data_IF_970266919861
#
_entry.id   IF_970266919861
#
_cell.length_a   1.000
_cell.length_b   1.000
_cell.length_c   1.000
_cell.angle_alpha   90.00
_cell.angle_beta   90.00
_cell.angle_gamma   90.00
#
_symmetry.space_group_name_H-M   'P 1'
#
loop_
_entity.id
_entity.type
_entity.pdbx_description
1 polymer ?
#
# COMPACT_ATOMS: atom_id res chain seq x y z
N UNK A 1 2.81 1.14 -14.76
CA UNK A 1 4.00 0.75 -14.46
C UNK A 1 3.59 -0.26 -13.40
N UNK A 2 2.38 -0.52 -12.77
CA UNK A 2 2.01 -1.66 -11.84
C UNK A 2 2.15 -3.07 -12.46
N UNK A 3 1.47 -3.02 -14.12
CA UNK A 3 1.26 -4.59 -14.69
C UNK A 3 2.98 -4.96 -15.10
N UNK A 4 3.79 -4.12 -15.66
CA UNK A 4 5.30 -3.95 -15.95
C UNK A 4 5.83 -4.55 -14.89
N UNK A 5 6.04 -4.37 -13.52
CA UNK A 5 6.65 -4.57 -12.55
C UNK A 5 6.25 -6.15 -11.98
N UNK A 6 4.73 -6.41 -12.20
CA UNK A 6 4.23 -7.89 -11.59
C UNK A 6 4.57 -8.95 -12.46
N UNK A 7 4.72 -8.16 -13.69
CA UNK A 7 5.09 -9.03 -14.88
C UNK A 7 6.02 -9.55 -15.24
N UNK A 8 6.73 -8.59 -14.63
CA UNK A 8 8.66 -9.15 -14.82
C UNK A 8 8.98 -9.84 -13.75
N UNK A 9 8.19 -9.70 -12.45
CA UNK A 9 8.77 -10.44 -11.21
C UNK A 9 7.86 -11.83 -11.67
N UNK A 10 6.47 -11.90 -12.10
CA UNK A 10 6.02 -13.21 -12.74
C UNK A 10 7.39 -14.16 -13.70
N UNK A 11 7.77 -13.65 -14.43
CA UNK A 11 9.00 -13.91 -15.45
C UNK A 11 10.03 -14.66 -14.66
N UNK A 12 10.66 -13.57 -13.87
CA UNK A 12 11.60 -14.02 -13.63
C UNK A 12 11.28 -14.83 -12.50
N UNK A 13 10.60 -15.40 -11.68
CA UNK A 13 9.93 -16.56 -11.20
C UNK A 13 9.33 -18.01 -11.65
N UNK A 14 9.91 -17.54 -13.50
CA UNK A 14 9.47 -18.69 -14.06
C UNK A 14 7.87 -18.75 -14.27
N UNK A 15 7.10 -17.96 -13.76
CA UNK A 15 5.94 -18.44 -14.33
C UNK A 15 5.39 -17.59 -15.48
N UNK A 16 4.30 -18.36 -16.13
CA UNK A 16 3.25 -17.75 -17.28
C UNK A 16 2.72 -16.48 -16.71
N UNK A 17 2.36 -15.38 -17.70
CA UNK A 17 1.52 -14.65 -16.99
C UNK A 17 0.68 -14.11 -18.35
N UNK A 18 -0.70 -14.14 -18.27
CA UNK A 18 -1.63 -14.05 -18.90
C UNK A 18 -2.62 -12.71 -18.18
N UNK A 19 -3.39 -12.20 -19.07
CA UNK A 19 -4.17 -10.80 -18.24
C UNK A 19 -4.21 -9.98 -19.18
N UNK A 20 -5.58 -8.83 -19.02
CA UNK A 20 -5.68 -7.58 -19.61
C UNK A 20 -5.36 -6.46 -18.74
N UNK A 21 -5.03 -5.08 -19.18
CA UNK A 21 -5.27 -3.78 -18.87
C UNK A 21 -5.92 -2.95 -18.81
N UNK A 22 -7.33 -3.47 -19.21
CA UNK A 22 -8.60 -2.81 -19.35
C UNK A 22 -9.55 -2.95 -19.93
N UNK A 23 -10.77 -3.34 -19.05
CA UNK A 23 -12.12 -3.71 -19.09
C UNK A 23 -12.81 -3.64 -20.59
N UNK A 24 -12.05 -2.41 -21.52
CA UNK A 24 -12.82 -2.76 -22.75
C UNK A 24 -12.59 -3.50 -23.97
N UNK A 25 -11.34 -4.33 -23.34
CA UNK A 25 -11.03 -5.29 -23.65
C UNK A 25 -11.96 -6.66 -23.70
N UNK A 26 -12.81 -6.73 -22.49
CA UNK A 26 -13.30 -7.88 -21.76
C UNK A 26 -14.74 -7.87 -21.80
N UNK A 27 -15.07 -8.86 -21.54
CA UNK A 27 -16.95 -8.82 -20.79
C UNK A 27 -17.67 -7.95 -19.92
N UNK A 28 -16.65 -7.39 -19.46
CA UNK A 28 -17.07 -6.25 -18.61
C UNK A 28 -17.83 -5.00 -19.06
N UNK A 29 -17.23 -4.94 -20.15
CA UNK A 29 -17.84 -3.63 -20.91
C UNK A 29 -19.29 -4.59 -21.47
N UNK A 30 -19.59 -5.59 -21.60
CA UNK A 30 -20.99 -5.59 -21.82
C UNK A 30 -21.99 -6.06 -20.29
N UNK A 31 -21.58 -5.63 -19.27
CA UNK A 31 -21.89 -5.62 -18.28
C UNK A 31 -22.03 -6.88 -16.87
N UNK A 32 -20.82 -7.74 -17.49
CA UNK A 32 -19.94 -8.93 -16.95
C UNK A 32 -19.95 -8.27 -15.23
N UNK A 33 -19.96 -8.60 -14.03
CA UNK A 33 -19.77 -8.15 -13.03
C UNK A 33 -18.43 -8.48 -12.36
N UNK A 34 -17.74 -7.90 -11.78
CA UNK A 34 -16.65 -7.95 -11.03
C UNK A 34 -16.15 -9.85 -10.75
N UNK A 35 -17.42 -9.89 -9.67
CA UNK A 35 -16.83 -11.49 -9.27
C UNK A 35 -17.46 -12.53 -10.35
N UNK A 36 -18.14 -12.12 -11.52
CA UNK A 36 -17.51 -13.08 -12.54
C UNK A 36 -16.58 -13.24 -13.41
N UNK A 37 -15.94 -11.97 -13.45
CA UNK A 37 -14.80 -11.50 -14.20
C UNK A 37 -13.87 -12.44 -13.70
N UNK A 38 -13.98 -11.82 -12.08
CA UNK A 38 -12.73 -12.84 -10.88
C UNK A 38 -13.04 -14.61 -11.19
N UNK A 39 -14.02 -15.01 -11.00
CA UNK A 39 -14.27 -16.27 -11.59
C UNK A 39 -13.96 -17.21 -12.47
N UNK A 40 -14.00 -16.10 -13.73
CA UNK A 40 -13.66 -16.97 -14.59
C UNK A 40 -11.91 -16.62 -14.66
N UNK A 41 -11.44 -15.74 -14.37
CA UNK A 41 -9.64 -15.15 -14.35
C UNK A 41 -9.66 -16.58 -13.58
N UNK A 42 -9.85 -16.57 -12.56
CA UNK A 42 -9.37 -18.40 -11.68
C UNK A 42 -9.61 -19.34 -12.11
N UNK A 43 -10.04 -19.23 -13.03
CA UNK A 43 -10.26 -20.83 -13.86
C UNK A 43 -9.23 -21.00 -15.07
N UNK A 44 -8.03 -20.39 -14.99
CA UNK A 44 -7.51 -20.24 -15.99
C UNK A 44 -6.06 -19.66 -15.24
N UNK A 45 -5.83 -19.56 -13.90
CA UNK A 45 -4.81 -18.64 -13.64
C UNK A 45 -4.55 -19.48 -12.13
N UNK A 46 -3.56 -19.82 -11.08
CA UNK A 46 -2.88 -20.36 -9.96
C UNK A 46 -3.18 -18.95 -8.53
N UNK A 47 -3.02 -17.77 -9.71
CA UNK A 47 -2.81 -16.25 -8.57
C UNK A 47 -3.28 -15.69 -9.85
N UNK A 48 -4.26 -14.35 -9.02
CA UNK A 48 -4.63 -13.74 -9.50
C UNK A 48 -3.84 -12.04 -9.16
N UNK A 49 -3.05 -11.20 -10.09
CA UNK A 49 -2.60 -9.80 -9.10
C UNK A 49 -3.95 -8.91 -9.90
N UNK A 50 -4.57 -7.98 -8.74
CA UNK A 50 -5.25 -7.24 -9.62
C UNK A 50 -5.06 -5.70 -9.53
N UNK A 51 -5.52 -4.84 -10.12
CA UNK A 51 -5.67 -3.32 -9.52
C UNK A 51 -7.25 -2.64 -10.25
N UNK A 52 -7.79 -2.26 -9.30
CA UNK A 52 -8.78 -1.78 -9.67
C UNK A 52 -9.11 -0.11 -8.97
N UNK A 53 -9.82 0.75 -9.98
CA UNK A 53 -10.16 1.90 -9.54
C UNK A 53 -11.13 1.85 -7.90
N UNK A 54 -12.11 1.31 -7.81
CA UNK A 54 -12.70 0.91 -6.82
C UNK A 54 -12.47 0.23 -5.15
N UNK A 55 -12.65 1.06 -4.18
CA UNK A 55 -12.19 0.68 -2.96
C UNK A 55 -12.94 -1.16 -2.38
N UNK A 56 -12.07 -1.39 -2.11
CA UNK A 56 -12.13 -2.92 -1.46
C UNK A 56 -12.78 -4.15 -2.91
N UNK A 57 -12.23 -3.09 -4.15
CA UNK A 57 -12.76 -4.42 -5.08
C UNK A 57 -11.49 -5.50 -4.80
N UNK A 58 -10.16 -5.58 -4.37
CA UNK A 58 -9.60 -6.89 -4.41
C UNK A 58 -9.80 -7.34 -3.14
N UNK A 59 -10.33 -7.18 -2.11
CA UNK A 59 -11.49 -7.77 -0.83
C UNK A 59 -12.66 -8.50 -1.46
N UNK A 60 -13.47 -8.10 -2.15
CA UNK A 60 -14.24 -8.72 -2.67
C UNK A 60 -13.96 -10.49 -4.25
N UNK A 61 -12.80 -9.30 -4.59
CA UNK A 61 -11.94 -10.95 -5.61
C UNK A 61 -11.36 -11.84 -4.35
N UNK A 62 -11.23 -11.64 -3.76
CA UNK A 62 -10.52 -12.96 -2.93
C UNK A 62 -11.81 -13.64 -1.91
N UNK A 63 -13.10 -12.84 -1.90
CA UNK A 63 -14.02 -13.67 -1.03
C UNK A 63 -14.62 -14.58 -2.26
N UNK A 64 -14.51 -14.59 -3.85
CA UNK A 64 -15.33 -14.61 -4.55
C UNK A 64 -14.22 -16.10 -5.75
N UNK A 65 -13.01 -15.63 -5.17
CA UNK A 65 -11.70 -16.56 -5.96
C UNK A 65 -11.43 -17.56 -5.53
N UNK A 66 -11.60 -18.63 -6.22
CA UNK A 66 -10.80 -19.85 -5.52
C UNK A 66 -9.18 -20.22 -5.78
N UNK A 67 -8.44 -18.74 -5.94
CA UNK A 67 -7.47 -18.74 -6.54
C UNK A 67 -6.91 -17.64 -5.43
N UNK A 68 -5.56 -17.59 -4.56
CA UNK A 68 -5.06 -16.44 -4.22
C UNK A 68 -4.97 -14.94 -5.35
N UNK A 69 -5.06 -13.99 -4.33
CA UNK A 69 -5.40 -12.37 -4.55
C UNK A 69 -4.82 -11.96 -3.91
N UNK A 70 -3.79 -11.44 -5.31
CA UNK A 70 -2.58 -10.48 -4.72
C UNK A 70 -3.25 -8.64 -4.86
N UNK A 71 -3.46 -7.70 -3.95
CA UNK A 71 -4.15 -6.39 -4.02
C UNK A 71 -3.00 -5.87 -4.47
N UNK A 72 -2.47 -5.21 -5.67
CA UNK A 72 -1.94 -4.21 -6.22
C UNK A 72 -2.11 -2.71 -6.64
N UNK A 73 -3.23 -2.33 -5.52
CA UNK A 73 -3.92 -1.09 -5.38
C UNK A 73 -5.18 -1.44 -5.24
N UNK A 74 -6.11 -0.78 -4.57
CA UNK A 74 -7.65 -0.83 -4.87
C UNK A 74 -7.89 0.73 -4.88
N UNK A 75 -8.70 1.66 -5.55
CA UNK A 75 -8.85 2.82 -5.15
C UNK A 75 -8.07 4.29 -4.76
N UNK A 76 -8.57 4.62 -3.60
CA UNK A 76 -8.05 5.20 -2.43
C UNK A 76 -7.62 4.57 -1.25
N UNK A 77 -8.26 3.18 -1.19
CA UNK A 77 -8.09 2.67 0.07
C UNK A 77 -6.37 1.79 0.64
N UNK A 78 -5.71 1.29 -0.17
CA UNK A 78 -4.59 0.70 0.14
C UNK A 78 -3.76 0.07 -1.08
N UNK A 79 -2.59 -0.22 -0.95
CA UNK A 79 -1.41 -0.37 -1.93
C UNK A 79 -0.30 -0.99 -1.07
N UNK A 80 -0.93 -2.42 -0.76
CA UNK A 80 -0.09 -3.43 0.20
C UNK A 80 1.47 -3.26 -0.67
N UNK A 81 1.56 -3.42 -1.79
CA UNK A 81 2.64 -3.91 -2.99
C UNK A 81 3.56 -2.26 -2.25
N UNK A 82 2.77 -1.66 -2.62
CA UNK A 82 3.70 -0.36 -2.19
C UNK A 82 4.48 -0.40 -0.90
N UNK A 83 3.65 -0.96 -0.04
CA UNK A 83 4.12 -0.64 1.92
C UNK A 83 5.68 -2.09 1.74
N UNK A 84 5.02 -3.13 1.21
CA UNK A 84 6.06 -4.28 0.54
C UNK A 84 7.62 -3.71 0.47
N UNK A 85 7.61 -2.77 -1.01
CA UNK A 85 8.52 -2.29 -1.40
C UNK A 85 9.17 -1.31 -0.61
N UNK A 86 8.58 -0.64 0.26
CA UNK A 86 9.21 0.46 0.91
C UNK A 86 9.90 -0.36 2.28
N UNK A 87 9.54 -1.62 2.77
CA UNK A 87 9.88 -2.21 4.28
C UNK A 87 11.30 -3.07 3.07
N UNK A 88 11.17 -3.61 1.65
CA UNK A 88 11.96 -4.29 1.42
C UNK A 88 13.40 -3.51 1.22
N UNK A 89 12.71 -1.97 1.20
CA UNK A 89 14.08 -0.70 0.65
C UNK A 89 14.69 -0.88 2.02
N UNK A 90 13.96 -0.74 3.11
CA UNK A 90 14.41 -0.03 4.72
C UNK A 90 15.23 -1.54 4.77
N UNK A 91 14.60 -2.90 5.01
CA UNK A 91 15.62 -4.03 4.74
C UNK A 91 17.04 -4.12 4.19
N UNK A 92 17.19 -3.31 3.02
CA UNK A 92 17.86 -3.69 2.47
C UNK A 92 18.89 -2.81 2.75
N UNK A 93 18.71 -1.41 3.25
CA UNK A 93 19.52 -0.79 3.81
C UNK A 93 20.08 -0.39 5.03
N UNK A 94 19.39 -1.17 5.71
CA UNK A 94 20.22 -0.92 7.37
C UNK A 94 19.39 -2.62 7.97
N UNK A 95 19.75 -3.72 6.80
CA UNK A 95 19.49 -5.21 7.35
C UNK A 95 18.55 -5.38 8.39
N UNK A 96 18.00 -4.63 9.06
CA UNK A 96 16.77 -5.00 9.65
C UNK A 96 15.22 -4.36 9.59
N UNK A 97 14.31 -4.61 9.99
CA UNK A 97 13.17 -3.49 10.25
C UNK A 97 12.88 -3.20 11.18
N UNK A 98 13.75 -3.16 12.51
CA UNK A 98 13.24 -3.22 13.87
C UNK A 98 13.87 -2.01 14.54
N UNK A 99 12.81 -1.46 15.21
CA UNK A 99 13.20 -0.16 16.11
C UNK A 99 14.06 1.12 15.11
N UNK A 100 13.75 1.46 13.93
CA UNK A 100 13.74 2.40 13.21
C UNK A 100 13.02 3.47 13.68
N UNK A 101 13.68 4.81 13.92
CA UNK A 101 12.84 6.49 13.86
C UNK A 101 12.29 6.77 12.96
N UNK A 102 11.46 6.68 12.48
CA UNK A 102 11.16 7.07 11.20
C UNK A 102 9.64 8.43 11.00
N UNK A 103 10.27 9.13 9.92
CA UNK A 103 9.71 10.70 9.78
C UNK A 103 8.78 10.44 8.25
N UNK A 104 7.35 10.65 8.69
CA UNK A 104 6.47 11.09 7.65
C UNK A 104 6.35 12.54 6.96
N UNK A 105 6.58 12.49 6.23
CA UNK A 105 6.83 14.42 5.91
C UNK A 105 6.05 14.49 4.99
N UNK A 106 4.91 15.45 4.52
CA UNK A 106 4.21 16.08 3.82
C UNK A 106 2.38 15.94 3.98
N UNK A 107 2.11 15.69 2.74
CA UNK A 107 0.58 15.09 2.86
C UNK A 107 0.18 13.62 3.66
N UNK A 108 -0.50 13.76 5.08
CA UNK A 108 -0.52 12.63 5.42
C UNK A 108 -1.71 12.35 5.87
N UNK A 109 -2.67 13.07 5.52
CA UNK A 109 -4.06 12.75 5.69
C UNK A 109 -4.50 12.27 4.56
N UNK A 110 -3.96 12.60 3.11
CA UNK A 110 -4.71 11.51 2.04
C UNK A 110 -3.40 10.44 1.25
N UNK A 111 -2.54 10.57 2.33
CA UNK A 111 -1.30 9.60 2.00
C UNK A 111 -1.51 8.09 2.25
N UNK A 112 -2.59 7.44 1.26
CA UNK A 112 -2.90 5.80 1.35
C UNK A 112 -1.54 4.82 1.76
N UNK A 113 -0.28 5.04 1.04
CA UNK A 113 1.03 4.88 1.31
C UNK A 113 1.85 4.89 2.16
N UNK A 114 1.53 5.90 3.02
CA UNK A 114 1.61 6.53 4.12
C UNK A 114 0.87 5.65 5.34
N UNK A 115 -0.41 5.54 5.09
CA UNK A 115 -1.20 4.98 6.23
C UNK A 115 -1.02 3.29 6.06
N UNK A 116 -1.09 2.54 5.09
CA UNK A 116 -0.43 1.40 4.83
C UNK A 116 1.28 0.99 5.11
N UNK A 117 1.80 2.38 4.94
CA UNK A 117 3.76 1.46 5.91
C UNK A 117 3.20 2.37 7.84
N UNK A 118 2.61 3.04 8.06
CA UNK A 118 2.36 2.96 9.06
C UNK A 118 2.09 2.08 9.87
N UNK A 119 0.76 1.25 9.47
CA UNK A 119 0.20 -0.07 9.91
C UNK A 119 1.22 -1.24 10.09
N UNK A 120 2.48 -1.14 8.63
CA UNK A 120 2.99 -2.16 8.96
C UNK A 120 4.12 -2.48 9.66
N UNK A 121 4.85 -0.89 10.41
CA UNK A 121 6.03 -0.56 11.09
C UNK A 121 4.96 -0.34 12.66
N UNK A 122 3.99 -0.56 12.55
CA UNK A 122 3.71 -1.25 14.19
C UNK A 122 4.24 -2.54 14.62
N UNK A 123 4.51 -3.17 13.12
CA UNK A 123 4.32 -4.65 14.38
C UNK A 123 6.34 -4.83 14.42
N UNK A 124 7.14 -4.08 13.63
CA UNK A 124 8.22 -4.19 14.22
C UNK A 124 9.14 -3.07 15.16
N UNK A 125 8.20 -2.22 15.83
CA UNK A 125 8.43 -1.39 17.29
C UNK A 125 9.18 0.02 16.82
N UNK A 126 8.62 0.66 15.81
CA UNK A 126 9.08 1.29 15.30
C UNK A 126 8.37 2.93 16.22
N UNK A 127 9.43 3.87 16.33
CA UNK A 127 9.33 5.04 16.42
C UNK A 127 8.86 5.79 15.18
N UNK A 128 7.57 6.70 14.98
CA UNK A 128 7.19 7.57 14.23
C UNK A 128 7.00 9.53 14.59
N UNK A 129 7.39 9.39 13.89
CA UNK A 129 7.14 11.33 13.72
C UNK A 129 6.37 11.60 12.53
N UNK A 130 5.39 12.10 12.73
CA UNK A 130 4.30 12.83 11.45
C UNK A 130 4.88 14.16 11.86
N UNK A 131 5.01 15.05 10.33
CA UNK A 131 5.65 16.19 10.12
C UNK A 131 4.76 16.60 8.91
N UNK A 132 3.83 17.17 9.19
CA UNK A 132 2.78 18.12 8.39
C UNK A 132 2.31 19.15 9.13
N UNK A 133 1.66 20.57 8.22
CA UNK A 133 0.31 21.24 8.52
C UNK A 133 -0.70 20.30 9.01
N UNK A 134 -1.62 21.33 9.72
CA UNK A 134 -2.27 21.05 10.91
C UNK A 134 -3.60 20.50 9.53
N UNK A 135 -3.99 20.61 8.54
CA UNK A 135 -4.74 20.57 7.80
C UNK A 135 -4.28 19.43 6.88
N UNK A 136 -3.33 18.67 6.88
CA UNK A 136 -2.42 17.84 6.26
C UNK A 136 -1.98 16.47 7.21
N UNK A 137 -2.14 16.63 8.69
CA UNK A 137 -1.57 16.14 9.80
C UNK A 137 -2.48 14.80 9.71
N UNK A 138 -1.81 13.83 10.21
CA UNK A 138 -2.07 12.12 10.33
C UNK A 138 -3.70 12.32 10.33
N UNK A 139 -4.45 11.62 9.95
CA UNK A 139 -6.17 11.31 10.52
C UNK A 139 -6.13 10.99 11.38
N UNK A 140 -6.93 11.11 12.74
CA UNK A 140 -7.15 10.86 14.34
C UNK A 140 -7.76 9.61 14.44
N UNK A 141 -8.40 8.31 13.25
CA UNK A 141 -8.80 7.13 13.41
C UNK A 141 -7.41 6.02 13.38
N UNK A 142 -6.35 6.75 12.45
CA UNK A 142 -4.67 6.16 12.77
C UNK A 142 -4.08 6.19 14.09
N UNK A 143 -4.20 7.64 14.95
CA UNK A 143 -3.47 7.77 15.78
C UNK A 143 -4.43 7.24 16.98
N UNK A 144 -5.81 6.84 17.51
CA UNK A 144 -6.58 6.32 17.87
C UNK A 144 -5.89 4.50 17.85
N UNK A 145 -5.73 4.07 16.65
CA UNK A 145 -5.55 2.79 16.68
C UNK A 145 -3.51 2.87 17.05
N UNK A 146 -2.56 3.61 16.77
CA UNK A 146 -1.27 3.57 17.06
C UNK A 146 -1.62 3.52 18.93
N UNK A 147 -2.39 4.45 19.32
CA UNK A 147 -2.42 4.82 20.99
C UNK A 147 -3.01 2.94 20.95
N UNK A 148 -3.88 2.65 21.06
CA UNK A 148 -4.48 1.38 21.61
C UNK A 148 -2.89 0.22 21.11
N UNK A 149 -2.45 0.39 20.24
CA UNK A 149 -1.29 -0.59 19.87
C UNK A 149 -0.40 -0.31 21.33
N UNK A 150 -0.33 1.08 21.82
CA UNK A 150 0.83 1.62 22.73
C UNK A 150 2.38 1.94 21.84
N UNK A 151 2.11 2.19 20.40
CA UNK A 151 2.91 2.85 19.66
C UNK A 151 3.21 4.38 20.16
N UNK A 152 4.66 4.62 20.41
CA UNK A 152 5.31 5.90 20.56
C UNK A 152 5.30 6.70 18.82
N UNK A 153 4.44 7.74 19.11
CA UNK A 153 4.67 9.03 18.01
C UNK A 153 4.78 10.14 18.36
N UNK A 154 5.32 11.46 17.51
CA UNK A 154 4.81 12.67 18.10
C UNK A 154 4.26 13.26 17.01
N UNK A 155 3.88 14.78 16.60
CA UNK A 155 3.08 15.22 16.19
C UNK A 155 3.95 16.60 15.52
N UNK A 156 4.65 16.77 14.53
CA UNK A 156 5.16 18.13 14.11
C UNK A 156 4.36 18.64 12.99
N UNK A 157 5.53 19.92 13.10
CA UNK A 157 4.61 20.78 12.10
C UNK A 157 6.19 21.51 11.17
N UNK A 158 7.21 21.00 11.84
CA UNK A 158 8.31 21.12 11.19
C UNK A 158 9.71 20.02 11.41
N UNK A 159 10.27 19.30 10.28
CA UNK A 159 11.16 18.12 9.89
C UNK A 159 12.96 18.49 10.62
N UNK A 160 12.97 20.27 10.86
CA UNK A 160 14.03 20.36 10.81
C UNK A 160 14.03 20.03 12.46
N UNK A 161 13.19 20.14 13.72
CA UNK A 161 13.63 19.72 14.84
C UNK A 161 14.00 18.00 15.03
N UNK A 162 13.78 17.20 14.27
CA UNK A 162 14.04 15.96 14.38
C UNK A 162 15.35 15.30 13.48
N UNK A 163 15.97 16.22 12.42
CA UNK A 163 16.54 15.78 11.32
C UNK A 163 17.91 14.97 11.64
N UNK A 164 18.36 14.94 13.38
CA UNK A 164 19.53 14.56 13.50
C UNK A 164 19.03 13.09 14.68
N UNK A 165 17.72 12.92 14.59
CA UNK A 165 17.15 11.69 15.46
C UNK A 165 16.45 10.82 14.68
N UNK A 166 15.91 11.23 13.03
CA UNK A 166 15.48 9.72 12.95
C UNK A 166 16.40 9.19 11.69
N UNK A 167 15.96 7.74 11.55
CA UNK A 167 16.94 7.02 10.67
C UNK A 167 16.26 7.37 8.96
N UNK A 168 14.84 7.34 9.03
CA UNK A 168 14.15 7.11 7.56
C UNK A 168 13.43 8.54 7.38
N UNK A 169 13.71 8.73 6.17
CA UNK A 169 12.45 10.24 6.25
C UNK A 169 11.59 9.78 5.03
N UNK A 170 10.61 9.63 4.89
CA UNK A 170 9.22 9.27 4.00
C UNK A 170 8.91 9.77 3.92
N UNK A 171 9.16 10.92 2.69
CA UNK A 171 8.65 12.23 1.97
C UNK A 171 7.57 11.86 0.91
N UNK A 172 6.47 12.26 1.65
CA UNK A 172 5.68 12.49 0.84
C UNK A 172 5.36 13.53 -0.37
N UNK A 173 4.20 13.16 -1.50
CA UNK A 173 3.67 14.52 -2.57
C UNK A 173 2.52 15.07 -1.64
N UNK A 174 2.66 16.09 -1.77
CA UNK A 174 1.36 16.87 -1.65
C UNK A 174 0.24 16.81 -2.99
N UNK A 175 -0.87 16.22 -2.60
CA UNK A 175 -1.66 16.36 -3.77
C UNK A 175 -2.38 17.38 -4.06
N UNK A 176 -2.56 18.21 -4.55
CA UNK A 176 -3.36 19.07 -5.44
C UNK A 176 -4.35 18.57 -6.22
N UNK A 177 -5.46 18.36 -5.51
CA UNK A 177 -6.50 18.26 -6.04
C UNK A 177 -8.04 19.01 -5.52
#
# INVERSE_FOLDING_TARGET
RTRLSFWSAAQRLGAQVLGFDSPDGTSAKKGESLSDTIRMAASYSDVIVMRHPSDGAARLAAEVSKVPVINAGDGTNQHPSQTLLDLYTILKEFNTLNNHKVAFVGDLKYGRTVHSLVKALTHFGAKMYFVAPETLQMPKYLLDDLDKLGIEYELLNDYREIMREVDIFYMTRIQRE
#
